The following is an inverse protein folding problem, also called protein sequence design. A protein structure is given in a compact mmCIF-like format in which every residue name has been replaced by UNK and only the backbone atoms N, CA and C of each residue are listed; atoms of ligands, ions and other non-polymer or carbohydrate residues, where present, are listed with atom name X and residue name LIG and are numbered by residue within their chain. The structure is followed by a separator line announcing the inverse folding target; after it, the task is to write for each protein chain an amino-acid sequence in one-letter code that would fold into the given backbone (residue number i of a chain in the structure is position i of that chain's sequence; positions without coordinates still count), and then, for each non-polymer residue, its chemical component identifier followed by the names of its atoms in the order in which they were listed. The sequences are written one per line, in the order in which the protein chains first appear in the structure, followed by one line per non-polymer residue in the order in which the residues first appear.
data_IF_208111529727
#
_entry.id   IF_208111529727
#
_cell.length_a   1.000
_cell.length_b   1.000
_cell.length_c   1.000
_cell.angle_alpha   90.00
_cell.angle_beta   90.00
_cell.angle_gamma   90.00
#
_symmetry.space_group_name_H-M   'P 1'
#
loop_
_entity.id
_entity.type
_entity.pdbx_description
1 polymer ?
#
# COMPACT_ATOMS: atom_id res chain seq x y z
N UNK A 1 -18.28 32.83 35.26
CA UNK A 1 -17.93 32.26 34.06
C UNK A 1 -16.83 31.70 34.55
N UNK A 2 -17.45 29.80 33.70
CA UNK A 2 -16.89 28.92 33.46
C UNK A 2 -15.72 28.83 31.97
N UNK A 3 -14.92 28.77 32.61
CA UNK A 3 -13.84 28.45 31.61
C UNK A 3 -14.11 26.88 30.79
N UNK A 4 -14.41 26.66 30.27
CA UNK A 4 -14.16 24.95 29.31
C UNK A 4 -13.27 25.01 28.48
N UNK A 5 -12.08 24.57 29.01
CA UNK A 5 -10.60 24.55 29.10
C UNK A 5 -11.14 23.07 27.20
N UNK A 6 -10.67 23.50 26.45
CA UNK A 6 -10.27 22.67 24.74
C UNK A 6 -9.54 21.59 25.01
N UNK A 7 -10.14 20.63 25.48
CA UNK A 7 -9.06 19.15 26.18
C UNK A 7 -9.41 17.71 24.89
N UNK A 8 -10.55 18.59 24.18
CA UNK A 8 -10.48 17.58 22.83
C UNK A 8 -9.46 17.44 21.90
N UNK A 9 -8.64 18.54 21.31
CA UNK A 9 -8.42 18.57 20.15
C UNK A 9 -7.10 17.71 20.32
N UNK A 10 -6.25 17.81 21.42
CA UNK A 10 -4.74 17.47 21.55
C UNK A 10 -4.47 15.74 21.50
N UNK A 11 -5.73 15.06 21.89
CA UNK A 11 -5.91 13.27 22.45
C UNK A 11 -6.50 12.79 20.74
N UNK A 12 -6.72 14.04 20.08
CA UNK A 12 -7.94 13.65 18.48
C UNK A 12 -6.67 13.09 17.98
N UNK A 13 -5.91 14.38 17.82
CA UNK A 13 -4.35 14.53 16.80
C UNK A 13 -3.30 13.73 17.14
N UNK A 14 -3.24 13.31 18.56
CA UNK A 14 -2.36 12.32 18.66
C UNK A 14 -2.45 10.49 18.54
N UNK A 15 -4.10 10.40 18.41
CA UNK A 15 -4.66 9.14 17.97
C UNK A 15 -4.28 8.83 16.04
N UNK A 16 -5.03 10.23 15.90
CA UNK A 16 -4.62 10.10 14.24
C UNK A 16 -3.09 9.41 13.59
N UNK A 17 -2.29 10.09 14.02
CA UNK A 17 -0.89 10.24 14.01
C UNK A 17 -0.37 8.31 13.98
N UNK A 18 -0.86 8.14 15.61
CA UNK A 18 -0.88 6.96 15.52
C UNK A 18 -0.90 6.18 14.71
N UNK A 19 -2.39 6.39 14.36
CA UNK A 19 -2.80 5.19 13.29
C UNK A 19 -1.81 5.52 12.27
N UNK A 20 -1.80 6.30 11.33
CA UNK A 20 -0.94 7.07 10.06
C UNK A 20 0.24 5.73 10.39
N UNK A 21 0.95 6.16 11.44
CA UNK A 21 2.45 5.37 11.47
C UNK A 21 2.51 3.89 11.69
N UNK A 22 1.06 3.28 12.70
CA UNK A 22 1.29 2.26 12.91
C UNK A 22 0.88 1.38 11.04
N UNK A 23 0.00 2.03 9.82
CA UNK A 23 -0.17 1.41 9.04
C UNK A 23 1.04 1.86 7.95
N UNK A 24 1.39 2.48 8.12
CA UNK A 24 3.59 2.85 7.50
C UNK A 24 4.16 1.92 7.60
N UNK A 25 4.18 1.81 8.92
CA UNK A 25 4.92 0.53 9.36
C UNK A 25 4.33 -0.96 8.85
N UNK A 26 3.72 -1.20 9.01
CA UNK A 26 3.00 -2.51 8.08
C UNK A 26 2.95 -2.14 6.91
N UNK A 27 2.61 -1.49 6.54
CA UNK A 27 3.19 -1.70 5.05
C UNK A 27 4.79 -1.82 4.43
N UNK A 28 5.17 -1.00 5.41
CA UNK A 28 7.06 -1.30 5.33
C UNK A 28 7.68 -2.61 5.50
N UNK A 29 6.53 -3.52 6.63
CA UNK A 29 6.99 -4.53 6.56
C UNK A 29 7.22 -5.83 5.83
N UNK A 30 5.58 -5.59 5.64
CA UNK A 30 5.00 -6.19 4.08
C UNK A 30 5.28 -5.80 2.89
N UNK A 31 5.91 -5.24 2.37
CA UNK A 31 6.49 -4.58 1.45
C UNK A 31 8.20 -5.38 1.50
N UNK A 32 8.97 -5.13 2.37
CA UNK A 32 10.19 -5.97 2.88
C UNK A 32 10.03 -7.66 2.26
N UNK A 33 8.88 -7.75 3.22
CA UNK A 33 8.70 -9.32 3.00
C UNK A 33 8.24 -10.10 1.46
N UNK A 34 7.49 -9.03 0.59
CA UNK A 34 7.46 -9.38 -0.64
C UNK A 34 8.70 -9.72 -1.67
N UNK A 35 9.25 -8.54 -1.31
CA UNK A 35 10.50 -8.65 -2.26
C UNK A 35 11.44 -9.52 -2.55
N UNK A 36 11.60 -10.48 -0.50
CA UNK A 36 12.29 -11.68 -0.79
C UNK A 36 11.33 -12.90 -1.32
N UNK A 37 9.97 -12.89 -0.63
CA UNK A 37 8.79 -14.04 -1.13
C UNK A 37 8.66 -14.42 -2.29
N UNK A 38 9.00 -13.43 -3.47
CA UNK A 38 9.19 -14.13 -4.67
C UNK A 38 10.14 -15.03 -5.38
N UNK A 39 11.34 -15.10 -4.46
CA UNK A 39 12.23 -15.95 -4.89
C UNK A 39 11.96 -17.59 -4.23
N UNK A 40 10.97 -17.59 -3.33
CA UNK A 40 10.09 -18.47 -3.15
C UNK A 40 9.21 -19.25 -3.63
N UNK A 41 8.51 -17.88 -3.51
CA UNK A 41 6.84 -17.92 -4.17
C UNK A 41 6.72 -17.60 -5.52
N UNK A 42 5.69 -17.50 -6.02
CA UNK A 42 5.19 -17.46 -7.32
C UNK A 42 5.22 -15.91 -7.37
N UNK A 43 5.37 -15.18 -8.34
CA UNK A 43 5.01 -13.26 -8.55
C UNK A 43 3.91 -12.97 -8.12
N UNK A 44 3.26 -13.60 -8.44
CA UNK A 44 1.07 -13.58 -8.06
C UNK A 44 0.81 -14.04 -7.09
N UNK A 45 1.66 -15.18 -6.14
CA UNK A 45 1.05 -15.56 -5.11
C UNK A 45 1.53 -14.67 -3.81
N UNK A 46 3.15 -14.01 -4.07
CA UNK A 46 3.46 -12.49 -3.88
C UNK A 46 2.74 -11.48 -3.35
N UNK A 47 2.03 -10.76 -4.61
CA UNK A 47 1.24 -10.11 -4.40
C UNK A 47 -0.17 -10.48 -3.90
N UNK A 48 -0.88 -11.30 -4.08
CA UNK A 48 -1.98 -11.67 -3.36
C UNK A 48 -1.89 -11.59 -1.79
N UNK A 49 -0.43 -12.63 -1.15
CA UNK A 49 -0.32 -12.51 0.38
C UNK A 49 -0.21 -11.13 0.55
N UNK A 50 0.29 -10.50 0.01
CA UNK A 50 0.26 -8.63 0.36
C UNK A 50 -0.54 -7.73 0.51
N UNK A 51 -1.34 -7.77 -0.24
CA UNK A 51 -2.93 -7.12 -0.88
C UNK A 51 -4.04 -8.12 0.61
N UNK A 52 -3.43 -9.02 0.92
CA UNK A 52 -4.11 -9.61 1.83
C UNK A 52 -3.95 -9.28 3.50
N UNK A 53 -2.65 -9.08 3.39
CA UNK A 53 -1.87 -8.85 4.69
C UNK A 53 -1.86 -7.01 4.62
N UNK A 54 -2.23 -6.28 3.95
CA UNK A 54 -2.68 -5.02 3.87
C UNK A 54 -4.10 -4.91 4.13
N UNK A 55 -5.36 -5.80 3.68
CA UNK A 55 -6.51 -5.45 3.94
C UNK A 55 -6.73 -5.89 5.40
N UNK A 56 -5.53 -6.59 6.30
CA UNK A 56 -6.00 -6.62 7.62
C UNK A 56 -5.34 -5.95 8.56
N UNK A 57 -5.37 -5.09 7.66
CA UNK A 57 -4.41 -3.60 9.03
C UNK A 57 -5.86 -2.83 9.11
N UNK A 58 -5.72 -2.67 10.60
CA UNK A 58 -6.89 -2.01 11.11
C UNK A 58 -6.42 -0.47 11.22
N UNK A 59 -7.58 0.00 10.40
CA UNK A 59 -7.42 1.74 10.14
C UNK A 59 -8.54 2.33 11.16
N UNK A 60 -8.63 1.88 12.46
CA UNK A 60 -9.67 2.68 13.16
C UNK A 60 -9.04 3.83 14.15
N UNK A 61 -9.73 4.66 13.67
CA UNK A 61 -8.78 6.23 14.08
C UNK A 61 -8.04 7.03 13.13
N UNK A 62 -7.61 6.14 11.83
CA UNK A 62 -7.07 6.78 10.89
C UNK A 62 -7.72 7.97 10.27
N UNK A 63 -7.45 8.73 9.95
CA UNK A 63 -8.12 10.09 9.38
C UNK A 63 -8.66 9.82 7.69
N UNK A 64 -10.27 9.94 7.19
CA UNK A 64 -10.94 9.37 6.10
C UNK A 64 -9.87 9.61 4.99
N UNK A 65 -9.71 10.51 4.79
CA UNK A 65 -8.58 10.86 3.60
C UNK A 65 -7.73 9.88 3.24
N UNK A 66 -6.81 9.46 4.53
CA UNK A 66 -5.35 8.72 4.38
C UNK A 66 -6.15 7.45 4.00
N UNK A 67 -7.08 6.57 4.89
CA UNK A 67 -7.74 5.56 5.17
C UNK A 67 -8.50 5.40 3.00
N UNK A 68 -8.87 6.35 2.91
CA UNK A 68 -9.06 6.25 1.33
C UNK A 68 -8.13 6.14 0.42
N UNK A 69 -7.43 6.62 0.72
CA UNK A 69 -5.91 6.99 -0.13
C UNK A 69 -5.38 5.35 -0.15
N UNK A 70 -5.03 4.77 1.03
CA UNK A 70 -4.58 3.72 1.54
C UNK A 70 -5.05 2.24 0.69
N UNK A 71 -6.63 2.24 0.79
CA UNK A 71 -7.60 1.69 0.46
C UNK A 71 -7.39 1.87 -0.94
N UNK A 72 -6.86 2.63 -1.84
CA UNK A 72 -6.55 2.94 -3.43
C UNK A 72 -5.93 2.52 -3.80
N UNK A 73 -4.97 2.53 -3.03
CA UNK A 73 -3.41 1.54 -3.00
C UNK A 73 -3.51 0.14 -2.94
N UNK A 74 -4.33 0.00 -2.14
CA UNK A 74 -4.05 -1.88 -2.33
C UNK A 74 -5.00 -2.38 -3.01
N UNK A 75 -6.18 -1.37 -3.64
CA UNK A 75 -6.93 -1.86 -5.19
C UNK A 75 -5.79 -1.39 -6.01
N UNK A 76 -5.26 -0.68 -6.13
CA UNK A 76 -4.14 -1.04 -7.32
C UNK A 76 -3.39 -1.87 -7.37
N UNK A 77 -2.76 -2.18 -6.66
CA UNK A 77 -1.91 -3.77 -6.28
C UNK A 77 -3.08 -5.26 -6.46
N UNK A 78 -3.93 -5.04 -6.26
CA UNK A 78 -5.07 -6.68 -6.83
C UNK A 78 -5.30 -6.22 -7.98
N UNK A 79 -4.99 -5.03 -8.99
CA UNK A 79 -5.05 -4.91 -9.76
C UNK A 79 -3.86 -5.59 -10.59
N UNK A 80 -2.26 -5.25 -10.27
CA UNK A 80 -1.48 -6.09 -10.59
C UNK A 80 -1.28 -7.53 -10.05
N UNK A 81 -2.06 -8.03 -9.01
CA UNK A 81 -1.96 -9.13 -8.73
C UNK A 81 -2.89 -10.28 -9.70
N UNK A 82 -4.07 -9.40 -10.54
CA UNK A 82 -5.02 -10.06 -11.09
C UNK A 82 -4.00 -9.91 -12.50
N UNK A 83 -3.21 -9.26 -12.65
CA UNK A 83 -2.51 -9.06 -14.02
C UNK A 83 -1.44 -10.24 -14.15
N UNK A 84 -0.68 -10.31 -12.84
CA UNK A 84 -0.15 -11.16 -12.97
C UNK A 84 -0.12 -13.06 -12.71
N UNK A 85 -1.61 -13.33 -12.75
CA UNK A 85 -2.16 -14.33 -13.27
C UNK A 85 -1.06 -14.86 -14.02
N UNK A 86 -1.50 -14.28 -15.52
CA UNK A 86 -0.63 -14.65 -16.66
C UNK A 86 0.76 -15.31 -17.00
N UNK A 87 1.37 -14.71 -15.77
CA UNK A 87 2.77 -14.97 -15.12
C UNK A 87 2.83 -15.68 -13.27
N UNK A 88 1.83 -16.62 -13.32
CA UNK A 88 1.88 -17.56 -12.03
C UNK A 88 2.82 -18.02 -12.00
N UNK A 89 4.31 -18.95 -13.32
CA UNK A 89 5.28 -19.58 -12.75
C UNK A 89 6.05 -18.56 -12.66
N UNK A 90 6.69 -17.62 -12.84
CA UNK A 90 7.20 -16.71 -12.19
C UNK A 90 8.24 -16.41 -11.44
N UNK A 91 9.27 -17.21 -10.42
CA UNK A 91 10.20 -16.79 -9.54
C UNK A 91 11.05 -16.15 -9.16
N UNK A 92 12.01 -15.46 -8.66
CA UNK A 92 12.80 -14.87 -8.47
C UNK A 92 12.81 -13.19 -8.09
N UNK A 93 14.18 -12.71 -7.35
CA UNK A 93 13.82 -11.47 -7.13
C UNK A 93 12.55 -10.05 -7.79
N UNK A 94 11.29 -9.80 -6.91
CA UNK A 94 10.66 -8.98 -7.83
C UNK A 94 11.09 -8.05 -8.41
N UNK A 95 11.84 -7.39 -8.74
CA UNK A 95 12.27 -5.88 -9.73
C UNK A 95 12.75 -6.86 -10.81
N UNK A 96 13.70 -8.26 -10.63
CA UNK A 96 13.96 -8.65 -12.25
C UNK A 96 13.03 -9.11 -12.48
N UNK A 97 11.78 -9.92 -11.89
CA UNK A 97 10.72 -10.27 -12.75
C UNK A 97 10.07 -8.97 -13.11
N UNK A 98 9.76 -8.07 -12.83
CA UNK A 98 9.10 -6.44 -13.31
C UNK A 98 9.99 -6.08 -14.40
N UNK A 99 11.51 -6.20 -14.45
CA UNK A 99 12.13 -6.20 -15.71
C UNK A 99 11.59 -7.07 -16.92
N UNK A 100 11.39 -8.44 -16.58
CA UNK A 100 11.17 -9.70 -17.81
C UNK A 100 9.83 -9.13 -18.41
N UNK A 101 8.98 -8.48 -17.61
CA UNK A 101 7.54 -8.14 -17.95
C UNK A 101 7.54 -7.46 -19.07
N UNK A 102 8.73 -6.16 -18.51
CA UNK A 102 8.50 -4.64 -19.45
C UNK A 102 9.30 -4.99 -20.78
N UNK A 103 9.51 -6.57 -21.22
CA UNK A 103 10.13 -6.75 -22.36
C UNK A 103 9.65 -7.44 -23.28
N UNK A 104 8.05 -8.57 -22.79
CA UNK A 104 7.17 -8.83 -23.24
C UNK A 104 5.96 -8.02 -23.96
N UNK A 105 5.30 -8.40 -24.62
CA UNK A 105 4.25 -8.21 -25.20
C UNK A 105 2.87 -7.26 -24.50
N UNK A 106 2.92 -7.85 -23.01
CA UNK A 106 2.29 -6.82 -21.63
C UNK A 106 2.84 -5.88 -21.75
N UNK A 107 3.90 -5.55 -21.76
CA UNK A 107 4.88 -3.88 -21.61
C UNK A 107 3.87 -2.82 -21.00
N UNK A 108 2.94 -3.05 -21.67
CA UNK A 108 2.14 -1.73 -21.68
C UNK A 108 1.08 -1.79 -20.84
N UNK A 109 0.56 -2.51 -20.73
CA UNK A 109 -0.50 -2.96 -19.12
C UNK A 109 0.24 -2.84 -18.12
N UNK A 110 1.25 -3.66 -18.26
CA UNK A 110 1.82 -3.43 -17.18
C UNK A 110 2.60 -2.46 -16.66
N UNK A 111 3.12 -1.52 -17.45
CA UNK A 111 3.45 -0.22 -16.87
C UNK A 111 2.32 0.63 -16.39
N UNK A 112 1.39 0.76 -17.49
CA UNK A 112 -0.14 1.40 -16.77
C UNK A 112 -0.20 1.07 -15.53
N UNK A 113 -0.38 -0.10 -15.72
CA UNK A 113 -0.65 -1.01 -13.51
C UNK A 113 0.31 -0.42 -12.49
N UNK A 114 1.93 -0.71 -13.04
CA UNK A 114 3.09 -0.12 -12.22
C UNK A 114 2.89 1.19 -11.83
N UNK A 115 2.07 2.23 -13.04
CA UNK A 115 2.49 3.44 -13.35
C UNK A 115 1.17 4.05 -11.74
N UNK A 116 0.04 3.38 -11.72
CA UNK A 116 -1.24 3.61 -10.95
C UNK A 116 -0.82 3.16 -9.33
N UNK A 117 0.13 2.25 -9.22
CA UNK A 117 0.38 1.82 -7.60
C UNK A 117 1.38 2.89 -7.21
N UNK A 118 2.06 3.80 -8.59
CA UNK A 118 2.91 5.00 -7.72
C UNK A 118 1.98 6.57 -7.64
N UNK A 119 0.97 6.68 -8.49
CA UNK A 119 0.11 7.57 -8.62
C UNK A 119 -0.79 7.14 -7.25
N UNK A 120 -0.94 6.28 -6.50
CA UNK A 120 -2.44 6.00 -5.75
C UNK A 120 -1.02 6.07 -4.36
N UNK A 121 0.57 5.91 -4.39
CA UNK A 121 1.13 5.87 -3.36
C UNK A 121 1.73 7.48 -3.03
N UNK A 122 1.49 8.71 -4.14
CA UNK A 122 1.27 10.14 -4.04
C UNK A 122 0.51 10.38 -3.48
N UNK A 123 -0.78 9.68 -3.57
CA UNK A 123 -1.94 10.09 -2.90
C UNK A 123 -1.96 9.91 -1.13
N UNK A 124 -0.99 8.95 -1.04
CA UNK A 124 -1.46 8.55 0.29
C UNK A 124 -0.38 9.35 1.41
N UNK A 125 0.77 9.81 0.44
CA UNK A 125 2.07 10.64 0.60
C UNK A 125 1.37 11.89 1.08
N UNK A 126 0.47 12.82 0.45
CA UNK A 126 -0.57 13.69 0.29
C UNK A 126 -1.41 14.14 1.49
N UNK A 127 -1.63 12.51 1.59
CA UNK A 127 -2.79 12.45 2.47
C UNK A 127 -2.17 12.58 3.84
N UNK A 128 -0.85 11.83 4.51
CA UNK A 128 0.04 11.96 5.36
C UNK A 128 0.05 13.52 5.70
N UNK A 129 0.77 14.09 4.86
CA UNK A 129 1.12 15.33 5.09
C UNK A 129 -0.17 16.50 5.60
N UNK A 130 -1.35 16.01 5.01
CA UNK A 130 -2.52 17.01 5.27
C UNK A 130 -3.05 17.29 6.76
N UNK A 131 -2.50 15.55 7.41
CA UNK A 131 -3.16 15.56 8.32
C UNK A 131 -2.28 15.90 9.75
N UNK A 132 -0.73 16.22 9.43
CA UNK A 132 0.08 16.54 10.45
C UNK A 132 0.04 17.98 10.40
N UNK A 133 -0.22 18.91 9.19
CA UNK A 133 -0.22 20.45 9.53
C UNK A 133 -1.30 21.03 10.38
#
# INVERSE_FOLDING_TARGET
MCNCINRGTKHITLNKTNCIENVIEKDSEFGKLRNHQCETKTLHTTIIDYTEAMRNINFENCPETFSVAFKNHITAWDSMGEFTKKYSELRGEMHNLFDSIKKTNDSLQFKILLKDIWNTWTHVEKAMTEEID
#
